data_IF_727242870393
#
_entry.id   IF_727242870393
#
_cell.length_a   1.000
_cell.length_b   1.000
_cell.length_c   1.000
_cell.angle_alpha   90.00
_cell.angle_beta   90.00
_cell.angle_gamma   90.00
#
_symmetry.space_group_name_H-M   'P 1'
#
loop_
_entity.id
_entity.type
_entity.pdbx_description
1 polymer ?
#
# COMPACT_ATOMS: atom_id res chain seq x y z
N UNK A 1 -30.72 -50.09 -16.80
CA UNK A 1 -31.48 -48.80 -16.77
C UNK A 1 -30.28 -47.53 -15.57
N UNK A 2 -29.43 -47.54 -16.00
CA UNK A 2 -28.61 -46.45 -15.22
C UNK A 2 -29.11 -44.57 -15.81
N UNK A 3 -29.73 -44.05 -15.19
CA UNK A 3 -29.76 -42.52 -15.33
C UNK A 3 -30.16 -41.79 -13.96
N UNK A 4 -28.81 -41.37 -12.90
CA UNK A 4 -28.69 -39.82 -13.26
C UNK A 4 -29.46 -38.81 -13.43
N UNK A 5 -30.73 -38.23 -12.27
CA UNK A 5 -30.40 -37.07 -12.37
C UNK A 5 -30.32 -36.43 -10.45
N UNK A 6 -28.84 -36.33 -10.03
CA UNK A 6 -28.66 -35.62 -9.07
C UNK A 6 -29.27 -34.09 -9.21
N UNK A 7 -29.75 -34.12 -8.22
CA UNK A 7 -30.51 -32.63 -8.31
C UNK A 7 -29.94 -32.18 -6.57
N UNK A 8 -29.66 -31.17 -6.68
CA UNK A 8 -28.98 -30.15 -5.73
C UNK A 8 -28.17 -30.27 -4.83
N UNK A 9 -26.83 -30.65 -5.56
CA UNK A 9 -25.18 -30.36 -4.59
C UNK A 9 -24.34 -29.38 -5.36
N UNK A 10 -25.13 -28.06 -5.63
CA UNK A 10 -24.04 -27.02 -6.07
C UNK A 10 -24.33 -26.01 -5.68
N UNK A 11 -24.63 -25.52 -4.35
CA UNK A 11 -24.61 -24.05 -4.14
C UNK A 11 -24.49 -23.89 -2.25
N UNK A 12 -23.10 -24.45 -2.09
CA UNK A 12 -22.58 -24.12 -0.39
C UNK A 12 -21.08 -24.40 -0.88
N UNK A 13 -20.53 -23.58 -1.65
CA UNK A 13 -18.93 -23.32 -1.98
C UNK A 13 -18.80 -22.11 -2.28
N UNK A 14 -19.91 -20.72 -1.41
CA UNK A 14 -19.36 -19.36 -1.47
C UNK A 14 -18.70 -19.16 0.04
N UNK A 15 -16.89 -19.06 -0.36
CA UNK A 15 -16.50 -18.47 1.01
C UNK A 15 -16.94 -16.74 1.48
N UNK A 16 -18.05 -17.08 2.42
CA UNK A 16 -18.09 -16.17 2.70
C UNK A 16 -16.97 -14.71 3.14
N UNK A 17 -16.36 -13.88 2.26
CA UNK A 17 -15.49 -13.02 3.70
C UNK A 17 -16.33 -12.08 3.94
N UNK A 18 -15.67 -12.25 5.39
CA UNK A 18 -16.18 -11.66 6.59
C UNK A 18 -15.83 -10.49 6.91
N UNK A 19 -16.56 -8.96 7.31
CA UNK A 19 -16.07 -7.60 7.57
C UNK A 19 -14.18 -7.60 8.25
N UNK A 20 -14.67 -8.91 9.25
CA UNK A 20 -13.74 -8.59 10.41
C UNK A 20 -12.69 -9.98 10.54
N UNK A 21 -11.71 -10.31 9.11
CA UNK A 21 -10.97 -11.15 9.13
C UNK A 21 -9.98 -10.55 9.28
N UNK A 22 -8.94 -11.08 10.20
CA UNK A 22 -7.61 -10.36 9.69
C UNK A 22 -6.79 -11.02 8.81
N UNK A 23 -5.87 -9.88 8.24
CA UNK A 23 -5.37 -10.11 7.19
C UNK A 23 -4.53 -11.11 6.70
N UNK A 24 -3.81 -11.48 8.44
CA UNK A 24 -2.88 -12.50 8.33
C UNK A 24 -3.13 -14.07 8.39
N UNK A 25 -4.77 -14.01 8.17
CA UNK A 25 -5.39 -15.82 8.11
C UNK A 25 -5.85 -15.78 6.55
N UNK A 26 -5.61 -15.29 5.73
CA UNK A 26 -6.31 -15.43 4.29
C UNK A 26 -5.89 -16.53 3.92
N UNK A 27 -6.43 -17.85 3.31
CA UNK A 27 -6.57 -19.10 2.88
C UNK A 27 -6.14 -18.64 1.64
N UNK A 28 -5.75 -19.14 0.72
CA UNK A 28 -5.21 -18.94 -0.74
C UNK A 28 -6.96 -18.54 -1.62
N UNK A 29 -7.79 -18.82 -1.48
CA UNK A 29 -9.13 -18.80 -2.59
C UNK A 29 -9.41 -17.71 -2.28
N UNK A 30 -9.10 -16.06 -1.42
CA UNK A 30 -9.56 -15.16 -1.35
C UNK A 30 -8.55 -14.02 -1.47
N UNK A 31 -7.77 -13.96 -1.94
CA UNK A 31 -6.59 -12.92 -1.98
C UNK A 31 -7.14 -12.29 -3.53
N UNK A 32 -7.71 -11.28 -2.77
CA UNK A 32 -7.39 -9.97 -2.93
C UNK A 32 -5.54 -9.66 -2.92
N UNK A 33 -5.45 -9.61 -4.35
CA UNK A 33 -3.56 -9.90 -4.41
C UNK A 33 -2.92 -8.91 -3.38
N UNK A 34 -2.88 -8.96 -2.76
CA UNK A 34 -2.10 -7.58 -1.84
C UNK A 34 -0.57 -7.83 -2.34
N UNK A 35 -0.13 -7.37 -3.52
CA UNK A 35 1.56 -7.91 -4.28
C UNK A 35 1.94 -6.76 -3.10
N UNK A 36 3.23 -7.74 -2.34
CA UNK A 36 4.19 -6.40 -1.47
C UNK A 36 4.49 -5.71 -2.43
N UNK A 37 4.45 -4.27 -2.78
CA UNK A 37 4.98 -3.47 -3.66
C UNK A 37 6.30 -2.52 -2.90
N UNK A 38 7.48 -2.96 -3.21
CA UNK A 38 8.73 -2.33 -2.76
C UNK A 38 8.97 -0.98 -2.98
N UNK A 39 8.62 0.38 -2.06
CA UNK A 39 8.80 1.94 -2.75
C UNK A 39 10.33 2.15 -2.26
N UNK A 40 10.77 2.95 -2.52
CA UNK A 40 12.39 2.87 -2.40
C UNK A 40 12.56 4.61 -2.21
N UNK A 41 12.81 5.42 -1.18
CA UNK A 41 13.07 7.00 -0.96
C UNK A 41 14.38 7.34 -1.16
N UNK A 42 14.82 7.99 -1.48
CA UNK A 42 16.38 8.30 -1.52
C UNK A 42 15.91 9.69 -1.01
N UNK A 43 16.43 9.75 0.33
CA UNK A 43 16.74 10.74 1.20
C UNK A 43 17.51 11.75 0.53
N UNK A 44 18.96 11.62 -0.06
CA UNK A 44 20.02 12.58 -0.27
C UNK A 44 19.13 13.33 -1.45
N UNK A 45 17.90 13.21 -2.21
CA UNK A 45 17.53 13.61 -3.55
C UNK A 45 16.18 14.50 -2.55
N UNK A 46 15.62 14.08 -1.90
CA UNK A 46 14.49 14.73 -1.19
C UNK A 46 15.30 15.44 -0.73
N UNK A 47 15.12 16.84 -0.55
CA UNK A 47 14.98 17.90 0.09
C UNK A 47 13.89 18.13 1.08
N UNK A 48 13.65 19.36 1.56
CA UNK A 48 12.63 19.65 2.10
C UNK A 48 11.22 19.27 2.00
N UNK A 49 10.71 17.95 2.49
CA UNK A 49 9.35 17.50 2.72
C UNK A 49 8.61 18.57 3.05
N UNK A 50 8.73 19.24 4.03
CA UNK A 50 7.51 20.21 4.89
C UNK A 50 7.38 21.40 3.21
N UNK A 51 7.84 21.78 2.54
CA UNK A 51 6.95 22.62 1.01
C UNK A 51 6.74 21.67 0.22
N UNK A 52 7.62 20.71 0.03
CA UNK A 52 6.99 19.95 -1.59
C UNK A 52 5.72 19.06 -0.66
N UNK A 53 5.46 18.49 -0.24
CA UNK A 53 4.32 17.58 0.26
C UNK A 53 3.51 16.85 -1.42
N UNK A 54 4.00 17.27 -2.06
CA UNK A 54 3.08 16.52 -3.69
C UNK A 54 3.22 15.27 -3.20
N UNK A 55 3.83 14.40 -3.56
CA UNK A 55 3.82 13.40 -3.19
C UNK A 55 2.59 12.47 -1.91
N UNK A 56 2.33 13.24 -0.80
CA UNK A 56 1.40 12.91 -0.62
C UNK A 56 -0.08 13.23 -0.70
N UNK A 57 -0.25 14.63 -1.17
CA UNK A 57 -0.77 15.40 -2.00
C UNK A 57 -1.64 14.37 -3.32
N UNK A 58 -0.67 13.87 -3.95
CA UNK A 58 -1.42 12.96 -5.22
C UNK A 58 -2.00 11.58 -4.87
N UNK A 59 -1.06 10.93 -3.82
CA UNK A 59 -1.31 9.77 -3.44
C UNK A 59 -2.98 9.58 -2.61
N UNK A 60 -3.90 8.86 -3.64
CA UNK A 60 -4.79 8.83 -2.72
C UNK A 60 -5.13 7.91 -1.90
N UNK A 61 -4.18 6.54 -1.61
CA UNK A 61 -4.21 5.84 0.15
C UNK A 61 -3.39 6.51 0.66
N UNK A 62 -2.82 7.66 0.62
CA UNK A 62 -1.67 8.35 1.46
C UNK A 62 -0.91 7.47 2.45
N UNK A 63 -0.23 6.63 0.87
CA UNK A 63 0.80 6.26 1.34
C UNK A 63 2.18 6.51 2.45
N UNK A 64 2.60 7.58 2.33
CA UNK A 64 3.67 8.34 2.73
C UNK A 64 3.29 9.16 4.05
N UNK A 65 4.31 8.82 5.13
CA UNK A 65 4.43 9.42 6.33
C UNK A 65 6.04 10.33 6.21
N UNK A 66 5.51 11.87 7.10
CA UNK A 66 6.50 12.26 7.36
C UNK A 66 6.95 12.35 8.87
N UNK A 67 8.35 11.69 8.72
CA UNK A 67 8.65 12.22 10.34
C UNK A 67 10.36 12.95 10.19
N UNK A 68 10.64 13.52 11.39
CA UNK A 68 11.74 13.59 11.94
C UNK A 68 13.08 12.83 12.47
N UNK A 69 13.88 12.36 12.18
CA UNK A 69 14.79 11.10 12.77
C UNK A 69 15.48 11.96 14.30
N UNK A 70 15.36 13.13 14.84
CA UNK A 70 15.48 13.99 15.78
C UNK A 70 14.39 13.45 16.44
N UNK A 71 14.54 13.05 17.54
CA UNK A 71 13.44 12.47 18.22
C UNK A 71 13.28 13.64 19.63
N UNK A 72 14.57 14.11 20.06
CA UNK A 72 15.11 14.74 21.32
C UNK A 72 14.57 16.23 21.09
N UNK A 73 14.21 17.15 20.00
CA UNK A 73 13.98 18.40 19.90
C UNK A 73 12.40 18.70 19.10
N UNK A 74 12.15 19.31 19.92
CA UNK A 74 10.53 19.78 19.02
C UNK A 74 10.64 20.24 18.19
N UNK A 75 11.05 20.96 17.68
CA UNK A 75 11.80 21.53 16.27
C UNK A 75 12.95 21.05 15.60
N UNK A 76 12.47 19.63 15.30
CA UNK A 76 13.89 19.48 14.40
C UNK A 76 13.93 19.82 13.07
N UNK A 77 15.17 19.91 12.36
CA UNK A 77 15.97 20.69 11.23
C UNK A 77 15.50 19.61 10.30
N UNK A 78 16.01 18.47 10.19
CA UNK A 78 15.91 17.42 9.40
C UNK A 78 14.21 16.78 9.74
N UNK A 79 13.80 16.62 8.34
CA UNK A 79 12.42 15.98 8.10
C UNK A 79 13.29 14.76 7.00
N UNK A 80 12.38 13.33 7.07
CA UNK A 80 12.04 12.59 6.12
C UNK A 80 10.64 12.36 5.60
N UNK A 81 10.48 11.59 4.52
CA UNK A 81 9.57 10.90 3.87
C UNK A 81 9.85 9.44 3.71
N UNK A 82 8.97 8.46 4.62
CA UNK A 82 9.06 6.98 4.50
C UNK A 82 7.71 6.39 3.87
N UNK A 83 7.50 5.63 3.49
CA UNK A 83 6.51 5.35 3.15
C UNK A 83 5.96 3.81 3.89
N UNK A 84 4.98 4.21 4.72
CA UNK A 84 4.25 3.29 5.85
C UNK A 84 3.47 2.39 5.35
N UNK A 85 2.76 2.86 4.42
CA UNK A 85 1.46 1.23 3.57
C UNK A 85 1.58 0.68 2.26
N UNK A 86 2.48 0.51 2.14
CA UNK A 86 3.06 -0.63 1.03
C UNK A 86 1.89 -1.26 0.38
N UNK A 87 1.01 -1.85 1.09
CA UNK A 87 0.06 -2.82 0.67
C UNK A 87 -1.20 -2.22 0.33
N UNK A 88 -1.46 -1.07 -0.07
CA UNK A 88 -2.23 -0.31 -0.32
C UNK A 88 -1.66 0.25 -1.83
N UNK A 89 -0.49 -0.13 -2.06
CA UNK A 89 -0.19 0.56 -2.79
C UNK A 89 -0.24 0.39 -4.61
N UNK A 90 -1.35 0.82 -5.51
CA UNK A 90 -1.89 0.79 -7.29
C UNK A 90 -1.04 0.79 -7.85
N UNK A 91 0.20 1.44 -7.36
CA UNK A 91 1.61 1.10 -8.91
C UNK A 91 1.27 2.25 -9.64
N UNK A 92 -0.01 3.53 -9.31
CA UNK A 92 0.24 4.31 -10.43
C UNK A 92 1.26 5.32 -10.54
N UNK A 93 2.39 5.04 -9.88
CA UNK A 93 2.99 5.82 -10.82
C UNK A 93 3.36 7.22 -10.68
N UNK A 94 2.00 7.87 -10.36
CA UNK A 94 1.85 8.94 -9.54
C UNK A 94 2.81 9.99 -8.93
N UNK A 95 3.54 9.39 -7.64
CA UNK A 95 4.71 10.01 -6.93
C UNK A 95 5.52 9.83 -7.88
N UNK A 96 6.09 9.56 -8.47
CA UNK A 96 7.50 9.39 -9.24
C UNK A 96 7.25 10.70 -10.17
N UNK A 97 5.98 10.59 -11.02
CA UNK A 97 6.20 11.83 -11.96
C UNK A 97 5.88 13.03 -11.10
N UNK A 98 4.88 13.42 -10.52
CA UNK A 98 5.49 14.49 -9.10
C UNK A 98 6.31 14.70 -8.85
N UNK A 99 7.31 14.13 -8.60
CA UNK A 99 8.27 14.23 -7.63
C UNK A 99 9.55 15.17 -8.60
N UNK A 100 10.05 16.76 -8.04
CA UNK A 100 10.23 17.41 -8.61
C UNK A 100 12.41 16.46 -9.15
N UNK A 101 12.29 16.05 -8.13
CA UNK A 101 14.02 15.46 -8.21
C UNK A 101 13.85 14.25 -8.25
N UNK A 102 12.91 13.12 -8.85
CA UNK A 102 12.52 11.97 -8.78
C UNK A 102 13.22 10.99 -7.50
N UNK A 103 12.81 11.29 -6.69
CA UNK A 103 13.29 10.91 -5.30
C UNK A 103 13.07 9.48 -4.88
N UNK A 104 11.50 9.01 -5.63
CA UNK A 104 11.29 7.98 -5.48
C UNK A 104 11.22 6.49 -6.58
N UNK A 105 11.68 5.94 -6.07
CA UNK A 105 11.53 4.55 -7.07
C UNK A 105 10.64 3.23 -6.54
N UNK A 106 9.98 2.30 -7.37
CA UNK A 106 8.56 1.52 -7.32
C UNK A 106 9.41 0.30 -7.73
N UNK A 107 9.76 -0.51 -7.18
CA UNK A 107 10.06 -2.20 -7.58
C UNK A 107 9.06 -3.41 -7.69
#
# INVERSE_FOLDING_TARGET
MAMLWMRSLCYILSPRCNSDDRPDQLSNTCRGMVMKTDIIVDYEKCGDPRDCKKCMKICPPALFMMYSPDYESNDPDEWRVDVAFLDLCTRCMDCVNICPNQAITIK
#
